data_IF_805314871076
#
_entry.id   IF_805314871076
#
_cell.length_a   1.000
_cell.length_b   1.000
_cell.length_c   1.000
_cell.angle_alpha   90.00
_cell.angle_beta   90.00
_cell.angle_gamma   90.00
#
_symmetry.space_group_name_H-M   'P 1'
#
loop_
_entity.id
_entity.type
_entity.pdbx_description
1 polymer ?
#
# COMPACT_ATOMS: atom_id res chain seq x y z
N UNK A 1 30.24 18.13 13.16
CA UNK A 1 28.86 18.31 12.38
C UNK A 1 28.29 17.12 12.44
N UNK A 2 27.86 16.07 13.38
CA UNK A 2 27.18 15.11 13.04
C UNK A 2 25.96 14.66 12.79
N UNK A 3 26.21 14.13 11.16
CA UNK A 3 25.27 13.80 10.50
C UNK A 3 23.94 12.99 11.20
N UNK A 4 22.90 13.70 11.72
CA UNK A 4 21.13 13.15 11.63
C UNK A 4 21.35 12.63 10.60
N UNK A 5 21.38 10.97 10.69
CA UNK A 5 20.75 10.32 10.15
C UNK A 5 19.29 9.99 10.47
N UNK A 6 18.52 10.44 9.84
CA UNK A 6 16.70 10.56 9.64
C UNK A 6 17.01 9.10 9.68
N UNK A 7 16.68 8.35 10.76
CA UNK A 7 16.18 6.98 10.78
C UNK A 7 14.77 6.71 10.29
N UNK A 8 14.65 5.92 9.22
CA UNK A 8 12.92 5.62 9.27
C UNK A 8 11.99 5.57 10.11
N UNK A 9 10.88 5.48 9.73
CA UNK A 9 9.78 5.45 10.24
C UNK A 9 9.65 4.57 11.34
N UNK A 10 9.90 2.93 10.57
CA UNK A 10 10.11 2.11 11.13
C UNK A 10 11.38 1.80 12.01
N UNK A 11 12.67 2.29 11.41
CA UNK A 11 13.83 1.69 12.45
C UNK A 11 13.58 2.40 13.86
N UNK A 12 13.07 4.04 13.74
CA UNK A 12 12.77 4.43 14.93
C UNK A 12 11.32 3.45 16.11
N UNK A 13 10.57 2.77 14.85
CA UNK A 13 9.67 2.22 15.97
C UNK A 13 10.46 0.71 16.11
N UNK A 14 11.19 0.30 15.85
CA UNK A 14 12.19 -0.86 16.20
C UNK A 14 13.47 -0.85 16.92
N UNK A 15 13.45 1.02 17.39
CA UNK A 15 14.56 1.13 18.23
C UNK A 15 13.52 0.96 19.45
N UNK A 16 12.86 1.70 19.44
CA UNK A 16 11.41 1.73 20.56
C UNK A 16 11.09 0.31 21.25
N UNK A 17 10.96 -0.54 20.28
CA UNK A 17 10.73 -1.87 20.99
C UNK A 17 11.57 -2.40 21.05
N UNK A 18 13.15 -2.08 21.19
CA UNK A 18 14.11 -3.02 21.73
C UNK A 18 14.36 -2.23 22.90
N UNK A 19 13.68 -1.37 23.34
CA UNK A 19 14.04 -0.38 24.79
C UNK A 19 13.03 -1.74 26.28
N UNK A 20 13.64 -1.83 26.92
CA UNK A 20 13.28 -3.02 27.97
C UNK A 20 12.05 -2.97 28.33
N UNK A 21 12.20 -1.35 28.80
CA UNK A 21 10.64 -0.95 28.98
C UNK A 21 9.30 -1.20 28.03
N UNK A 22 9.45 -1.70 27.03
CA UNK A 22 8.47 -2.29 25.39
C UNK A 22 8.11 -3.85 25.66
N UNK A 23 9.01 -4.11 26.68
CA UNK A 23 8.66 -6.01 26.23
C UNK A 23 7.78 -6.48 26.19
N UNK A 24 6.87 -6.23 27.14
CA UNK A 24 5.33 -6.80 27.21
C UNK A 24 4.56 -6.02 25.70
N UNK A 25 4.82 -5.19 24.98
CA UNK A 25 4.26 -4.71 24.14
C UNK A 25 4.80 -6.00 22.86
N UNK A 26 6.05 -6.28 23.08
CA UNK A 26 7.07 -7.10 22.58
C UNK A 26 6.66 -8.76 22.56
N UNK A 27 6.41 -8.94 23.96
CA UNK A 27 5.45 -10.63 24.00
C UNK A 27 4.15 -10.64 23.33
N UNK A 28 3.55 -9.53 23.70
CA UNK A 28 2.11 -9.49 22.98
C UNK A 28 2.28 -9.55 21.28
N UNK A 29 2.85 -8.81 20.70
CA UNK A 29 3.00 -9.15 19.35
C UNK A 29 3.45 -10.62 19.05
N UNK A 30 4.82 -11.16 19.63
CA UNK A 30 5.17 -12.38 19.18
C UNK A 30 4.15 -13.32 19.45
N UNK A 31 3.20 -13.52 20.78
CA UNK A 31 2.35 -13.96 21.15
C UNK A 31 1.11 -14.18 20.10
N UNK A 32 0.71 -13.17 19.89
CA UNK A 32 -0.38 -13.04 18.27
C UNK A 32 0.68 -13.61 17.03
N UNK A 33 1.43 -13.20 16.90
CA UNK A 33 1.98 -14.19 15.76
C UNK A 33 1.95 -15.45 15.58
N UNK A 34 2.35 -16.13 16.82
CA UNK A 34 2.54 -17.40 17.13
C UNK A 34 1.12 -18.11 17.20
N UNK A 35 0.07 -17.29 17.57
CA UNK A 35 -1.12 -18.33 18.01
C UNK A 35 -1.98 -18.05 17.11
N UNK A 36 -1.06 -17.13 15.78
CA UNK A 36 -2.08 -17.00 14.91
C UNK A 36 -2.35 -17.80 13.95
N UNK A 37 -0.65 -18.76 13.72
CA UNK A 37 -0.02 -19.49 13.20
C UNK A 37 -0.74 -21.04 13.26
N UNK A 38 -1.12 -20.88 14.35
CA UNK A 38 -2.18 -22.81 15.11
C UNK A 38 -3.74 -22.47 14.91
N UNK A 39 -3.93 -21.18 14.03
CA UNK A 39 -5.92 -21.28 13.96
C UNK A 39 -5.31 -21.34 12.19
N UNK A 40 -6.85 -22.24 11.83
CA UNK A 40 -7.14 -22.67 10.78
C UNK A 40 -7.47 -21.37 9.92
N UNK A 41 -6.64 -21.66 8.77
CA UNK A 41 -6.70 -20.23 7.54
C UNK A 41 -8.29 -20.33 7.21
N UNK A 42 -8.62 -18.67 7.37
CA UNK A 42 -9.74 -18.33 6.84
C UNK A 42 -9.65 -16.92 6.58
N UNK A 43 -10.09 -15.86 5.63
CA UNK A 43 -9.79 -15.14 5.35
C UNK A 43 -10.41 -13.90 6.19
N UNK A 44 -11.86 -13.93 6.24
CA UNK A 44 -12.80 -13.36 7.18
C UNK A 44 -12.09 -13.42 8.37
N UNK A 45 -12.05 -14.54 9.07
CA UNK A 45 -11.72 -14.42 10.04
C UNK A 45 -10.37 -14.05 10.98
N UNK A 46 -9.58 -14.23 9.79
CA UNK A 46 -7.84 -13.95 9.95
C UNK A 46 -7.75 -12.42 9.80
N UNK A 47 -8.47 -11.98 9.12
CA UNK A 47 -8.81 -10.40 8.86
C UNK A 47 -9.43 -9.86 10.17
N UNK A 48 -10.70 -9.84 10.72
CA UNK A 48 -11.01 -9.76 12.05
C UNK A 48 -10.15 -9.46 13.36
N UNK A 49 -9.51 -11.14 13.03
CA UNK A 49 -8.50 -11.13 14.32
C UNK A 49 -7.50 -10.25 14.37
N UNK A 50 -6.82 -9.88 12.99
CA UNK A 50 -5.56 -8.88 12.30
C UNK A 50 -6.00 -7.26 13.20
N UNK A 51 -7.37 -6.73 12.78
CA UNK A 51 -7.84 -5.72 12.89
C UNK A 51 -8.38 -5.58 14.54
N UNK A 52 -8.60 -6.90 14.86
CA UNK A 52 -9.20 -6.93 16.60
C UNK A 52 -7.26 -6.09 17.61
N UNK A 53 -6.59 -6.86 17.04
CA UNK A 53 -5.11 -6.77 17.86
C UNK A 53 -4.54 -5.50 17.14
N UNK A 54 -4.86 -4.85 16.01
CA UNK A 54 -4.12 -3.41 15.75
C UNK A 54 -4.69 -2.94 16.74
N UNK A 55 -6.24 -2.87 16.69
CA UNK A 55 -6.65 -1.81 17.78
C UNK A 55 -6.53 -1.99 19.38
N UNK A 56 -6.16 -3.31 19.60
CA UNK A 56 -5.82 -3.90 21.64
C UNK A 56 -4.15 -2.95 21.44
N UNK A 57 -3.38 -3.06 20.08
CA UNK A 57 -1.84 -2.42 20.21
C UNK A 57 -2.35 -1.37 20.37
N UNK A 58 -3.03 -0.40 19.42
CA UNK A 58 -3.23 1.08 19.25
C UNK A 58 -3.30 1.40 20.75
N UNK A 59 -4.49 1.04 21.49
CA UNK A 59 -4.70 2.01 22.63
C UNK A 59 -3.40 1.19 23.77
N UNK A 60 -2.85 -0.29 23.76
CA UNK A 60 -2.08 -0.35 24.54
C UNK A 60 -0.78 0.81 23.96
N UNK A 61 -0.36 1.20 22.88
CA UNK A 61 0.63 2.17 22.65
C UNK A 61 0.33 3.43 22.84
N UNK A 62 -1.30 3.73 22.89
CA UNK A 62 -1.45 5.26 23.05
C UNK A 62 -1.17 5.59 25.08
N UNK A 63 -1.85 4.44 25.52
CA UNK A 63 -1.35 4.68 26.79
C UNK A 63 -0.04 4.29 27.82
N UNK A 64 0.89 3.74 26.92
CA UNK A 64 2.50 3.35 27.35
C UNK A 64 3.19 4.20 28.17
N UNK A 65 3.92 4.45 28.65
CA UNK A 65 4.36 5.21 29.26
C UNK A 65 5.84 6.28 28.75
N UNK A 66 6.39 5.05 26.66
CA UNK A 66 7.10 5.49 26.50
C UNK A 66 6.63 6.05 25.31
N UNK A 67 5.40 6.37 24.84
CA UNK A 67 4.78 7.20 24.38
C UNK A 67 3.95 8.53 25.00
N UNK A 68 4.36 8.75 26.29
CA UNK A 68 3.85 9.44 27.21
C UNK A 68 3.70 11.52 26.54
N UNK A 69 4.93 11.17 26.06
CA UNK A 69 5.57 12.62 25.32
C UNK A 69 5.95 12.42 23.43
N UNK A 70 4.78 11.72 23.32
CA UNK A 70 5.20 11.62 21.91
C UNK A 70 4.09 12.08 21.15
N UNK A 71 4.26 12.26 19.83
CA UNK A 71 3.32 13.41 19.13
C UNK A 71 2.50 12.57 18.58
N UNK A 72 1.34 13.26 17.90
CA UNK A 72 -0.22 12.28 17.06
C UNK A 72 0.90 11.09 16.03
N UNK A 73 1.50 12.48 15.43
CA UNK A 73 2.46 11.79 14.06
C UNK A 73 3.41 10.36 14.30
N UNK A 74 4.14 10.69 15.60
CA UNK A 74 5.07 10.12 16.19
C UNK A 74 4.08 8.66 16.64
N UNK A 75 3.02 8.75 17.11
CA UNK A 75 2.38 7.73 17.37
C UNK A 75 1.67 6.47 16.37
N UNK A 76 1.32 7.29 15.15
CA UNK A 76 0.96 6.82 13.91
C UNK A 76 2.02 6.11 12.83
N UNK A 77 2.87 6.66 13.41
CA UNK A 77 4.46 5.94 13.08
C UNK A 77 4.89 4.68 13.31
N UNK A 78 4.53 4.79 14.94
CA UNK A 78 4.77 3.53 15.54
C UNK A 78 3.84 2.49 14.94
N UNK A 79 2.72 3.08 14.98
CA UNK A 79 1.08 2.18 14.32
C UNK A 79 1.22 1.79 13.21
N UNK A 80 1.97 2.56 12.25
CA UNK A 80 2.57 2.08 10.96
C UNK A 80 3.61 0.72 10.95
N UNK A 81 4.32 1.06 11.86
CA UNK A 81 5.99 0.12 11.95
C UNK A 81 5.49 -0.92 12.96
N UNK A 82 4.08 -1.06 13.37
CA UNK A 82 3.25 -2.25 14.29
C UNK A 82 3.04 -3.40 13.12
N UNK A 83 2.26 -2.48 11.97
CA UNK A 83 1.29 -2.87 10.87
C UNK A 83 2.65 -3.64 10.01
N UNK A 84 3.44 -2.85 9.71
CA UNK A 84 4.72 -3.23 8.85
C UNK A 84 5.27 -4.55 9.05
N UNK A 85 5.36 -4.76 10.82
CA UNK A 85 6.17 -5.61 11.32
C UNK A 85 4.96 -6.93 11.23
N UNK A 86 4.06 -6.59 11.70
CA UNK A 86 3.18 -8.02 12.12
C UNK A 86 2.67 -8.47 10.38
N UNK A 87 1.84 -7.72 9.38
CA UNK A 87 1.57 -8.16 8.02
C UNK A 87 3.03 -8.31 7.00
N UNK A 88 4.35 -8.07 7.42
CA UNK A 88 5.45 -9.09 6.92
C UNK A 88 5.35 -10.48 7.42
N UNK A 89 5.32 -10.76 8.82
CA UNK A 89 5.25 -12.62 9.40
C UNK A 89 4.04 -12.70 9.06
N UNK A 90 3.03 -12.43 8.70
CA UNK A 90 1.82 -13.25 8.09
C UNK A 90 1.75 -13.34 6.25
N UNK A 91 2.24 -12.12 5.84
CA UNK A 91 2.14 -12.21 4.47
C UNK A 91 1.71 -13.65 3.59
N UNK A 92 2.92 -14.63 3.45
CA UNK A 92 2.84 -16.06 3.48
C UNK A 92 1.65 -16.72 3.70
N UNK A 93 0.69 -16.54 4.78
CA UNK A 93 -0.45 -17.19 4.84
C UNK A 93 -1.85 -16.29 4.58
N UNK A 94 -1.55 -14.84 4.65
CA UNK A 94 -2.95 -13.74 4.27
C UNK A 94 -3.00 -13.21 2.96
N UNK A 95 -1.79 -13.39 2.66
CA UNK A 95 -1.91 -12.72 1.08
C UNK A 95 -2.06 -14.35 -0.49
N UNK A 96 -3.05 -13.90 -0.86
CA UNK A 96 -3.54 -14.86 -2.31
C UNK A 96 -3.56 -16.55 -1.22
N UNK A 97 -4.56 -16.25 -0.49
CA UNK A 97 -4.24 -17.31 0.62
C UNK A 97 -4.93 -18.73 0.39
N UNK A 98 -6.00 -18.60 -0.44
CA UNK A 98 -7.05 -19.38 -1.28
C UNK A 98 -6.63 -19.89 -2.61
N UNK A 99 -6.84 -20.62 -3.08
CA UNK A 99 -7.15 -21.39 -4.69
C UNK A 99 -7.83 -20.43 -5.19
N UNK A 100 -9.13 -19.93 -5.13
CA UNK A 100 -9.93 -19.11 -5.64
C UNK A 100 -9.04 -17.37 -6.09
N UNK A 101 -8.55 -17.19 -4.88
CA UNK A 101 -7.81 -15.79 -5.22
C UNK A 101 -6.51 -15.94 -6.12
N UNK A 102 -6.06 -17.42 -6.20
CA UNK A 102 -5.01 -17.56 -7.03
C UNK A 102 -5.53 -17.67 -8.86
N UNK A 103 -6.77 -18.13 -8.67
CA UNK A 103 -7.33 -18.70 -10.15
C UNK A 103 -8.12 -17.11 -10.82
N UNK A 104 -8.61 -16.69 -9.49
CA UNK A 104 -8.63 -14.67 -9.90
C UNK A 104 -8.05 -14.46 -10.61
N UNK A 105 -6.75 -14.28 -9.77
CA UNK A 105 -5.11 -13.44 -10.44
C UNK A 105 -4.84 -14.21 -11.74
N UNK A 106 -4.86 -15.27 -12.21
CA UNK A 106 -4.21 -15.83 -13.49
C UNK A 106 -5.33 -15.34 -14.40
N UNK A 107 -7.30 -15.69 -13.64
CA UNK A 107 -8.07 -15.13 -15.17
C UNK A 107 -7.61 -13.73 -15.53
N UNK A 108 -7.44 -12.52 -14.17
CA UNK A 108 -7.33 -11.44 -14.40
C UNK A 108 -6.31 -11.12 -15.42
N UNK A 109 -4.76 -11.80 -14.79
CA UNK A 109 -3.74 -11.52 -15.66
C UNK A 109 -3.46 -11.73 -17.07
N UNK A 110 -4.52 -13.26 -17.34
CA UNK A 110 -4.87 -13.61 -19.13
C UNK A 110 -5.34 -12.29 -19.57
N UNK A 111 -6.85 -11.81 -19.10
CA UNK A 111 -7.73 -10.42 -19.89
C UNK A 111 -6.67 -9.64 -19.64
N UNK A 112 -5.71 -9.34 -18.99
CA UNK A 112 -4.85 -8.12 -18.94
C UNK A 112 -4.06 -8.03 -20.38
N UNK A 113 -3.33 -9.27 -20.70
CA UNK A 113 -2.26 -9.57 -21.24
C UNK A 113 -2.66 -9.31 -22.68
N UNK A 114 -3.96 -9.87 -22.87
CA UNK A 114 -4.35 -9.87 -23.95
C UNK A 114 -5.24 -8.56 -24.52
N UNK A 115 -5.40 -7.29 -23.69
CA UNK A 115 -5.97 -6.61 -23.85
C UNK A 115 -4.45 -5.68 -24.10
N UNK A 116 -3.67 -5.68 -23.48
CA UNK A 116 -2.32 -5.38 -23.75
C UNK A 116 -1.62 -5.33 -25.14
N UNK A 117 -2.26 -6.01 -26.19
CA UNK A 117 -1.91 -5.95 -27.51
C UNK A 117 -2.81 -5.05 -28.27
N UNK A 118 -3.84 -4.90 -27.97
CA UNK A 118 -4.62 -3.83 -28.72
C UNK A 118 -5.17 -1.98 -28.14
N UNK A 119 -4.94 -2.34 -27.12
CA UNK A 119 -5.59 -1.30 -26.20
C UNK A 119 -4.84 0.18 -26.42
N UNK A 120 -5.29 1.29 -27.43
CA UNK A 120 -5.29 2.28 -27.18
C UNK A 120 -6.06 3.13 -26.24
N UNK A 121 -5.60 4.54 -26.29
CA UNK A 121 -6.34 5.81 -25.37
C UNK A 121 -7.85 5.53 -25.62
N UNK A 122 -7.77 6.08 -27.20
CA UNK A 122 -8.60 6.47 -27.73
C UNK A 122 -10.01 5.19 -27.21
N UNK A 123 -10.02 4.01 -26.76
CA UNK A 123 -10.95 3.03 -26.67
C UNK A 123 -11.08 3.41 -25.29
N UNK A 124 -10.71 3.90 -24.31
CA UNK A 124 -10.78 4.34 -22.95
C UNK A 124 -11.49 6.27 -23.29
N UNK A 125 -11.63 6.66 -24.26
CA UNK A 125 -12.10 8.00 -24.42
C UNK A 125 -10.80 9.09 -23.87
N UNK A 126 -9.33 8.23 -23.68
CA UNK A 126 -8.76 9.61 -23.35
C UNK A 126 -8.38 11.15 -24.33
N UNK A 127 -8.33 11.94 -24.32
CA UNK A 127 -8.52 13.19 -25.12
C UNK A 127 -6.73 13.20 -25.41
N UNK A 128 -6.23 13.27 -26.71
CA UNK A 128 -5.05 13.66 -27.21
C UNK A 128 -4.12 14.74 -25.96
N UNK A 129 -4.92 15.75 -25.37
CA UNK A 129 -4.00 16.59 -24.18
C UNK A 129 -3.52 15.68 -23.01
N UNK A 130 -4.51 14.86 -22.74
CA UNK A 130 -3.81 13.69 -21.46
C UNK A 130 -2.97 12.86 -21.64
N UNK A 131 -2.39 12.83 -23.56
CA UNK A 131 -1.84 11.86 -23.79
C UNK A 131 0.16 11.87 -23.79
N UNK A 132 0.24 11.27 -22.58
CA UNK A 132 1.76 11.90 -21.82
C UNK A 132 1.95 10.68 -21.87
N UNK A 133 3.27 9.89 -22.53
CA UNK A 133 3.72 8.55 -22.29
C UNK A 133 4.75 8.49 -21.21
N UNK A 134 5.65 10.02 -20.82
CA UNK A 134 6.41 10.00 -19.70
C UNK A 134 5.96 9.87 -18.30
N UNK A 135 4.84 11.13 -18.22
CA UNK A 135 3.82 10.44 -17.19
C UNK A 135 3.50 9.41 -16.88
N UNK A 136 2.82 8.82 -18.01
CA UNK A 136 2.16 7.47 -17.48
C UNK A 136 3.04 6.04 -17.47
N UNK A 137 4.57 6.69 -17.80
CA UNK A 137 5.65 5.95 -17.15
C UNK A 137 6.12 5.57 -15.97
N UNK A 138 5.94 7.28 -15.75
CA UNK A 138 5.71 7.51 -14.23
C UNK A 138 5.22 6.63 -13.45
N UNK A 139 3.50 6.66 -13.15
CA UNK A 139 2.53 6.45 -13.46
C UNK A 139 2.40 4.84 -12.77
N UNK A 140 2.94 4.13 -14.16
CA UNK A 140 3.24 2.82 -14.19
C UNK A 140 4.42 2.14 -13.14
N UNK A 141 5.16 3.21 -12.91
CA UNK A 141 6.47 2.27 -12.23
C UNK A 141 5.86 2.81 -10.93
N UNK A 142 4.90 3.58 -10.26
CA UNK A 142 4.99 3.44 -8.89
C UNK A 142 3.93 2.58 -8.40
N UNK A 143 2.97 1.83 -9.32
CA UNK A 143 2.28 0.78 -9.61
C UNK A 143 2.61 -0.71 -9.55
N UNK A 144 3.81 -0.84 -10.59
CA UNK A 144 4.61 -1.99 -10.47
C UNK A 144 5.30 -2.31 -9.23
N UNK A 145 5.47 -1.30 -8.27
CA UNK A 145 6.33 -1.14 -6.75
C UNK A 145 5.38 -2.12 -5.69
N UNK A 146 3.78 -2.47 -5.94
CA UNK A 146 2.80 -2.40 -4.82
C UNK A 146 3.11 -4.15 -4.61
N UNK A 147 4.00 -5.05 -5.37
CA UNK A 147 4.82 -5.89 -5.32
C UNK A 147 5.45 -6.50 -4.63
N UNK A 148 6.80 -5.55 -4.68
CA UNK A 148 7.61 -5.36 -3.86
C UNK A 148 7.87 -4.78 -1.91
N UNK A 149 6.62 -4.65 -1.87
CA UNK A 149 6.07 -4.49 -0.54
C UNK A 149 5.25 -5.46 0.07
N UNK A 150 5.23 -5.26 1.17
CA UNK A 150 4.40 -6.49 2.13
C UNK A 150 3.44 -5.94 3.16
N UNK A 151 3.74 -4.64 3.07
CA UNK A 151 2.58 -4.12 4.51
C UNK A 151 1.51 -3.21 3.39
N UNK A 152 0.51 -3.45 4.13
CA UNK A 152 -0.84 -2.76 3.51
C UNK A 152 -0.60 -1.58 2.88
N UNK A 153 0.16 -0.45 4.20
CA UNK A 153 0.54 0.92 3.90
C UNK A 153 1.25 1.16 3.25
N UNK A 154 2.02 0.42 2.61
CA UNK A 154 3.15 0.32 1.69
C UNK A 154 2.56 0.18 0.04
N UNK A 155 1.93 -1.07 0.16
CA UNK A 155 1.30 -1.17 -0.97
C UNK A 155 0.01 -0.15 -1.33
N UNK A 156 -0.41 0.39 -0.27
CA UNK A 156 -1.50 1.52 -0.76
C UNK A 156 -0.66 2.72 -1.25
N UNK A 157 0.40 3.53 -0.74
CA UNK A 157 1.12 4.31 -1.39
C UNK A 157 1.60 4.43 -2.68
N UNK A 158 1.91 2.93 -3.30
CA UNK A 158 1.94 2.97 -4.25
C UNK A 158 0.94 2.80 -5.33
N UNK A 159 -0.17 3.13 -4.90
CA UNK A 159 -1.84 3.40 -5.63
C UNK A 159 -1.79 4.75 -5.54
N UNK A 160 -1.51 5.35 -4.21
CA UNK A 160 -1.65 6.74 -3.72
C UNK A 160 -0.25 7.57 -4.37
N UNK A 161 0.53 6.98 -4.64
CA UNK A 161 1.81 7.67 -5.47
C UNK A 161 0.93 7.91 -7.30
N UNK A 162 0.61 6.19 -7.99
CA UNK A 162 0.69 6.49 -9.36
C UNK A 162 -0.79 7.48 -9.58
N UNK A 163 -1.74 7.58 -8.35
CA UNK A 163 -2.98 8.44 -8.63
C UNK A 163 -2.34 10.26 -8.47
N UNK A 164 -1.41 10.33 -7.64
CA UNK A 164 -0.51 11.61 -8.12
C UNK A 164 0.17 12.24 -9.36
N UNK A 165 0.46 10.96 -9.82
CA UNK A 165 1.06 11.35 -10.67
C UNK A 165 -0.14 11.35 -11.97
N UNK A 166 -1.13 10.64 -11.87
CA UNK A 166 -2.17 10.87 -13.31
C UNK A 166 -2.29 12.07 -12.64
N UNK A 167 -3.30 12.53 -11.23
CA UNK A 167 -3.30 13.79 -11.02
C UNK A 167 -2.99 15.20 -11.84
N UNK A 168 -1.15 15.01 -11.37
CA UNK A 168 -0.63 15.74 -11.62
C UNK A 168 -0.53 16.15 -13.13
N UNK A 169 -0.81 15.04 -14.17
CA UNK A 169 -0.46 15.20 -15.77
C UNK A 169 -1.99 16.04 -16.20
N UNK A 170 -3.14 15.89 -15.43
CA UNK A 170 -4.78 16.17 -15.20
C UNK A 170 -4.52 17.70 -15.31
N UNK A 171 -3.71 17.99 -14.49
CA UNK A 171 -3.69 19.49 -13.50
C UNK A 171 -2.62 20.22 -14.60
N UNK A 172 -1.48 19.56 -15.02
CA UNK A 172 -0.75 20.04 -16.24
C UNK A 172 -1.60 20.81 -17.57
N UNK A 173 -2.48 19.52 -17.94
CA UNK A 173 -2.98 19.64 -19.25
C UNK A 173 -4.31 20.79 -19.16
N UNK A 174 -5.04 20.59 -18.02
CA UNK A 174 -6.13 22.21 -17.83
C UNK A 174 -5.90 23.09 -17.84
N UNK A 175 -3.95 23.62 -17.05
CA UNK A 175 -3.33 25.16 -17.39
C UNK A 175 -3.45 25.28 -18.84
N UNK A 176 -2.85 24.18 -20.13
CA UNK A 176 -2.54 24.65 -21.36
C UNK A 176 -3.90 24.52 -22.33
N UNK A 177 -4.78 23.86 -21.51
CA UNK A 177 -6.13 24.24 -22.65
C UNK A 177 -7.10 25.35 -22.65
N UNK A 178 -7.26 25.77 -21.31
CA UNK A 178 -8.48 26.48 -20.49
C UNK A 178 -9.47 25.71 -20.46
N UNK A 179 -8.80 24.36 -19.86
CA UNK A 179 -10.14 23.44 -19.63
C UNK A 179 -10.15 23.46 -18.40
N UNK A 180 -11.69 23.06 -18.28
CA UNK A 180 -12.15 22.18 -16.66
C UNK A 180 -10.99 21.45 -15.63
N UNK A 181 -10.84 21.51 -14.85
CA UNK A 181 -9.83 21.05 -14.22
C UNK A 181 -10.13 19.58 -13.84
N UNK A 182 -8.91 18.36 -14.32
CA UNK A 182 -9.75 17.40 -14.50
C UNK A 182 -10.69 16.56 -13.66
N UNK A 183 -12.38 15.88 -13.99
CA UNK A 183 -12.90 15.29 -12.94
C UNK A 183 -13.01 13.80 -12.80
N UNK A 184 -13.20 13.16 -11.90
CA UNK A 184 -13.19 11.50 -12.39
C UNK A 184 -13.53 10.81 -13.85
N UNK A 185 -14.02 11.46 -14.68
CA UNK A 185 -14.17 11.40 -16.36
C UNK A 185 -12.50 11.47 -17.02
N UNK A 186 -11.85 12.17 -16.25
CA UNK A 186 -10.64 12.35 -17.03
C UNK A 186 -9.77 11.27 -16.27
N UNK A 187 -9.90 11.51 -14.91
CA UNK A 187 -8.89 10.32 -14.08
C UNK A 187 -8.98 8.92 -14.82
N UNK A 188 -10.37 8.31 -14.27
CA UNK A 188 -10.84 6.60 -14.64
C UNK A 188 -9.51 6.32 -15.83
N UNK A 189 -9.92 6.63 -16.84
CA UNK A 189 -9.53 6.33 -18.02
C UNK A 189 -8.48 6.41 -18.14
N UNK A 190 -7.59 7.12 -17.72
CA UNK A 190 -6.44 7.15 -17.41
C UNK A 190 -5.77 6.27 -16.69
N UNK A 191 -6.22 6.37 -15.42
CA UNK A 191 -5.81 5.06 -14.42
C UNK A 191 -6.23 3.59 -14.81
N UNK A 192 -7.22 3.07 -15.34
CA UNK A 192 -7.67 1.95 -16.43
C UNK A 192 -6.62 1.39 -17.34
N UNK A 193 -5.89 3.09 -18.33
CA UNK A 193 -4.56 2.67 -19.50
C UNK A 193 -3.94 1.93 -18.41
N UNK A 194 -3.16 2.93 -17.57
CA UNK A 194 -1.82 2.83 -16.11
C UNK A 194 -1.80 1.35 -15.65
N UNK A 195 -2.95 1.13 -15.72
CA UNK A 195 -3.26 -0.16 -14.99
C UNK A 195 -3.09 -1.52 -15.54
N UNK A 196 -3.84 -1.46 -16.88
CA UNK A 196 -3.78 -2.34 -17.98
C UNK A 196 -2.06 -2.48 -18.33
N UNK A 197 -1.54 -1.55 -18.78
CA UNK A 197 -0.31 -1.54 -19.62
C UNK A 197 0.98 -1.49 -18.11
N UNK A 198 0.65 -1.15 -16.44
CA UNK A 198 1.54 -1.74 -15.45
C UNK A 198 1.35 -3.27 -15.16
N UNK A 199 0.56 -3.68 -15.47
CA UNK A 199 0.42 -5.27 -15.26
C UNK A 199 0.88 -6.22 -16.26
N UNK A 200 2.58 -6.22 -16.42
CA UNK A 200 3.18 -6.82 -17.07
C UNK A 200 2.98 -8.62 -16.56
N UNK A 201 3.22 -9.81 -17.62
CA UNK A 201 2.78 -10.81 -17.53
C UNK A 201 4.08 -11.19 -15.99
N UNK A 202 3.57 -11.53 -15.12
CA UNK A 202 3.76 -12.36 -14.40
C UNK A 202 4.99 -13.21 -14.71
#
# INVERSE_FOLDING_TARGET
>A
METVTHSSPFDSFLDRMRNPASLDLVRSIKSFIVSFSYTASNPETDGKRIQEFFQTMEDAIRDHPLWASSSDDETDNALEGLEKYVMTKLHSRTFASTPEDVKIDAEISEKISLLQTFLRPQHLDIPSALQNEAAWLLAEKELKKINAFKAPREKLLCIINCSRVINNLLLNASISEDHVPGGADDFLPVLIYVTIKASSPW
#
